data_IF_844215386980
#
_entry.id   IF_844215386980
#
_cell.length_a   1.000
_cell.length_b   1.000
_cell.length_c   1.000
_cell.angle_alpha   90.00
_cell.angle_beta   90.00
_cell.angle_gamma   90.00
#
_symmetry.space_group_name_H-M   'P 1'
#
loop_
_entity.id
_entity.type
_entity.pdbx_description
1 polymer ?
#
# COMPACT_ATOMS: atom_id res chain seq x y z
N UNK A 1 -9.86 -10.64 7.53
CA UNK A 1 -10.65 -10.38 6.44
C UNK A 1 -12.22 -11.29 6.71
N UNK A 2 -11.91 -12.44 7.24
CA UNK A 2 -12.78 -13.67 7.11
C UNK A 2 -14.03 -13.61 7.99
N UNK A 3 -13.34 -12.48 9.16
CA UNK A 3 -15.05 -12.14 10.13
C UNK A 3 -15.67 -10.70 9.30
N UNK A 4 -15.04 -9.91 8.32
CA UNK A 4 -15.90 -9.44 8.11
C UNK A 4 -16.90 -9.17 6.27
N UNK A 5 -16.51 -10.40 6.01
CA UNK A 5 -17.18 -11.00 4.64
C UNK A 5 -18.14 -12.77 5.22
N UNK A 6 -17.66 -12.87 6.33
CA UNK A 6 -18.75 -14.50 6.85
C UNK A 6 -18.27 -15.14 5.24
N UNK A 7 -17.49 -15.29 4.97
CA UNK A 7 -16.80 -16.68 4.14
C UNK A 7 -15.12 -16.51 3.77
N UNK A 8 -14.58 -17.75 3.04
CA UNK A 8 -13.13 -17.68 2.84
C UNK A 8 -13.15 -17.35 1.47
N UNK A 9 -13.25 -15.60 1.13
CA UNK A 9 -12.79 -14.93 0.42
C UNK A 9 -11.30 -14.68 0.04
N UNK A 10 -10.54 -15.08 0.82
CA UNK A 10 -8.69 -15.04 0.40
C UNK A 10 -8.57 -15.40 -0.47
N UNK A 11 -9.28 -16.93 -1.40
CA UNK A 11 -8.45 -17.39 -2.18
C UNK A 11 -9.26 -16.85 -3.67
N UNK A 12 -10.30 -16.50 -3.67
CA UNK A 12 -10.84 -15.57 -4.93
C UNK A 12 -10.45 -14.25 -4.41
N UNK A 13 -9.81 -13.27 -3.43
CA UNK A 13 -9.26 -11.79 -3.57
C UNK A 13 -7.62 -12.45 -4.25
N UNK A 14 -7.30 -13.31 -3.95
CA UNK A 14 -5.75 -13.86 -4.38
C UNK A 14 -5.72 -14.15 -5.64
N UNK A 15 -6.93 -14.80 -6.09
CA UNK A 15 -6.81 -15.03 -7.47
C UNK A 15 -7.30 -13.84 -9.09
N UNK A 16 -8.12 -13.09 -8.54
CA UNK A 16 -8.60 -11.57 -8.81
C UNK A 16 -7.19 -10.81 -8.44
N UNK A 17 -6.36 -10.59 -8.22
CA UNK A 17 -5.16 -10.25 -7.68
C UNK A 17 -3.89 -10.93 -8.96
N UNK A 18 -4.18 -11.93 -9.02
CA UNK A 18 -3.14 -12.35 -9.73
C UNK A 18 -3.39 -12.59 -11.36
N UNK A 19 -4.71 -12.66 -12.09
CA UNK A 19 -5.30 -12.23 -12.75
C UNK A 19 -5.43 -10.65 -13.57
N UNK A 20 -5.16 -9.89 -12.37
CA UNK A 20 -5.50 -8.56 -12.84
C UNK A 20 -3.60 -8.18 -12.80
N UNK A 21 -2.77 -8.88 -12.15
CA UNK A 21 -1.16 -8.54 -12.21
C UNK A 21 -0.33 -9.04 -13.54
N UNK A 22 -1.33 -10.48 -14.14
CA UNK A 22 -0.78 -11.07 -15.62
C UNK A 22 -1.83 -10.20 -16.50
N UNK A 23 -2.79 -9.96 -16.70
CA UNK A 23 -3.16 -8.60 -17.55
C UNK A 23 -2.49 -7.75 -17.51
N UNK A 24 -2.04 -6.72 -16.58
CA UNK A 24 -1.11 -5.64 -16.63
C UNK A 24 -0.08 -5.62 -17.46
N UNK A 25 0.95 -7.09 -16.54
CA UNK A 25 2.13 -7.93 -17.46
C UNK A 25 2.19 -7.65 -18.76
N UNK A 26 0.83 -8.27 -19.22
CA UNK A 26 0.56 -9.05 -20.38
C UNK A 26 0.28 -7.50 -21.90
N UNK A 27 0.00 -6.36 -20.86
CA UNK A 27 -0.25 -5.05 -21.59
C UNK A 27 -1.56 -4.72 -21.62
N UNK A 28 -2.95 -5.85 -21.32
CA UNK A 28 -4.11 -5.92 -21.89
C UNK A 28 -4.90 -4.83 -20.63
N UNK A 29 -4.01 -4.77 -19.38
CA UNK A 29 -4.89 -3.91 -18.50
C UNK A 29 -3.30 -2.51 -18.62
N UNK A 30 -3.73 -1.34 -19.87
CA UNK A 30 -3.13 -0.43 -19.29
C UNK A 30 -2.15 -0.04 -18.03
N UNK A 31 -3.04 0.34 -17.13
CA UNK A 31 -3.16 0.70 -15.59
C UNK A 31 -3.94 -0.17 -14.45
N UNK A 32 -3.00 -0.90 -13.27
CA UNK A 32 -3.36 -1.68 -12.26
C UNK A 32 -2.42 -1.20 -10.66
N UNK A 33 -3.27 -0.63 -10.18
CA UNK A 33 -3.23 -0.01 -8.97
C UNK A 33 -3.43 -1.04 -7.65
N UNK A 34 -2.69 -1.30 -6.62
CA UNK A 34 -2.92 -2.30 -5.02
C UNK A 34 -3.27 -1.11 -4.11
N UNK A 35 -4.51 -0.73 -4.07
CA UNK A 35 -4.91 0.37 -3.11
C UNK A 35 -4.91 0.03 -1.33
N UNK A 36 -4.55 -0.20 -0.52
CA UNK A 36 -4.50 -0.43 0.74
C UNK A 36 -5.07 0.64 1.72
N UNK A 37 -6.35 0.36 1.93
CA UNK A 37 -6.98 1.18 2.76
C UNK A 37 -6.68 1.06 4.31
N UNK A 38 -6.06 2.19 5.00
CA UNK A 38 -5.69 1.79 6.32
C UNK A 38 -6.18 2.84 7.30
N UNK A 39 -6.75 1.86 8.19
CA UNK A 39 -7.66 2.28 9.80
C UNK A 39 -6.39 2.45 10.39
N UNK A 40 -6.25 3.01 11.69
CA UNK A 40 -5.39 2.91 13.19
C UNK A 40 -5.28 1.15 13.65
N UNK A 41 -4.50 0.50 13.61
CA UNK A 41 -4.24 -0.42 14.18
C UNK A 41 -4.27 -1.71 13.69
N UNK A 42 -4.20 -1.83 12.11
CA UNK A 42 -4.22 -2.68 11.27
C UNK A 42 -3.13 -2.09 9.98
N UNK A 43 -2.05 -1.93 10.59
CA UNK A 43 -0.84 -1.68 9.74
C UNK A 43 -0.05 -2.92 9.50
N UNK A 44 -0.22 -3.59 10.00
CA UNK A 44 0.57 -4.81 10.20
C UNK A 44 0.48 -6.10 9.20
N UNK A 45 -0.85 -5.84 8.44
CA UNK A 45 -1.13 -6.55 6.98
C UNK A 45 -0.60 -5.90 6.03
N UNK A 46 0.23 -4.62 5.93
CA UNK A 46 0.55 -3.79 4.69
C UNK A 46 1.98 -4.34 4.48
N UNK A 47 2.80 -4.91 4.80
CA UNK A 47 3.71 -6.02 4.10
C UNK A 47 3.64 -7.15 3.28
N UNK A 48 2.24 -7.78 3.90
CA UNK A 48 2.07 -9.05 3.97
C UNK A 48 1.28 -8.78 2.28
N UNK A 49 -0.01 -7.88 2.11
CA UNK A 49 -0.67 -7.26 0.95
C UNK A 49 0.42 -7.03 0.13
N UNK A 50 1.23 -6.20 0.28
CA UNK A 50 2.61 -5.43 -0.73
C UNK A 50 3.56 -6.48 -1.24
N UNK A 51 3.67 -7.42 -0.74
CA UNK A 51 4.44 -9.04 -1.14
C UNK A 51 3.58 -9.81 -2.30
N UNK A 52 2.12 -9.72 -2.00
CA UNK A 52 1.08 -10.15 -2.74
C UNK A 52 1.00 -9.51 -4.21
N UNK A 53 1.09 -8.02 -4.24
CA UNK A 53 0.94 -7.14 -5.04
C UNK A 53 2.12 -7.44 -5.74
N UNK A 54 3.28 -8.05 -5.66
CA UNK A 54 4.18 -7.86 -6.06
C UNK A 54 4.99 -6.46 -6.45
N UNK A 55 4.95 -6.43 -8.61
CA UNK A 55 5.99 -5.26 -8.83
C UNK A 55 4.59 -4.20 -9.25
N UNK A 56 3.13 -4.34 -9.00
CA UNK A 56 2.01 -3.12 -8.93
C UNK A 56 2.17 -2.32 -7.92
N UNK A 57 1.65 -1.10 -8.53
CA UNK A 57 2.26 -0.26 -8.19
C UNK A 57 0.83 -0.08 -6.50
N UNK A 58 1.68 0.47 -5.56
CA UNK A 58 1.17 0.26 -3.92
C UNK A 58 0.53 1.96 -3.92
N UNK A 59 -0.73 1.75 -3.24
CA UNK A 59 -1.38 2.82 -2.86
C UNK A 59 -1.73 2.99 -1.38
N UNK A 60 -1.26 3.56 -0.48
CA UNK A 60 -1.82 3.79 0.73
C UNK A 60 -2.75 4.45 1.11
N UNK A 61 -4.15 3.97 1.22
CA UNK A 61 -5.11 5.35 1.52
C UNK A 61 -5.63 5.41 2.83
N UNK A 62 -5.84 6.73 3.53
CA UNK A 62 -6.06 6.86 4.47
C UNK A 62 -7.67 6.50 4.75
N UNK A 63 -7.83 5.41 5.41
CA UNK A 63 -9.42 5.23 6.08
C UNK A 63 -9.52 6.56 6.92
N UNK A 64 -11.07 6.66 6.53
CA UNK A 64 -11.50 7.50 7.23
C UNK A 64 -12.58 6.85 7.98
N UNK A 65 -13.11 7.54 9.48
CA UNK A 65 -14.35 6.74 9.73
C UNK A 65 -14.60 7.26 11.22
N UNK A 66 -15.54 7.35 11.79
CA UNK A 66 -16.17 8.52 13.00
C UNK A 66 -15.79 7.85 14.11
N UNK A 67 -15.09 6.39 14.28
CA UNK A 67 -15.15 5.61 15.63
C UNK A 67 -13.82 5.65 16.03
N UNK A 68 -12.69 6.33 14.90
CA UNK A 68 -11.15 6.09 15.40
C UNK A 68 -10.80 7.68 14.98
N UNK A 69 -9.73 7.79 15.19
CA UNK A 69 -8.91 8.97 14.87
C UNK A 69 -7.90 8.30 13.61
N UNK A 70 -8.02 9.02 12.78
CA UNK A 70 -7.55 8.89 11.40
C UNK A 70 -6.07 8.69 11.49
N UNK A 71 -5.26 7.91 10.57
CA UNK A 71 -3.34 8.05 10.43
C UNK A 71 -3.37 9.73 9.92
N UNK A 72 -2.23 10.34 10.46
CA UNK A 72 -2.02 11.41 10.10
C UNK A 72 -0.61 11.20 8.49
N UNK A 73 -0.39 12.08 7.92
CA UNK A 73 0.01 11.87 7.09
C UNK A 73 1.96 11.23 7.05
N UNK A 74 2.15 11.66 8.36
CA UNK A 74 3.52 10.98 9.03
C UNK A 74 3.51 9.85 9.54
N UNK A 75 1.86 9.26 10.27
CA UNK A 75 2.25 8.05 10.43
C UNK A 75 1.83 7.39 9.16
N UNK A 76 1.22 7.72 8.12
CA UNK A 76 1.37 6.72 6.56
C UNK A 76 2.48 6.75 5.75
N UNK A 77 3.52 7.95 6.47
CA UNK A 77 5.04 7.51 5.50
C UNK A 77 5.27 6.61 6.99
N UNK A 78 5.40 6.71 7.91
CA UNK A 78 6.05 5.62 8.78
C UNK A 78 5.65 3.98 8.76
N UNK A 79 4.47 3.91 7.99
CA UNK A 79 3.88 2.71 7.50
C UNK A 79 4.52 2.36 6.40
N UNK A 80 4.69 3.84 5.44
CA UNK A 80 5.64 3.60 4.03
C UNK A 80 6.81 3.10 4.24
N UNK A 81 7.39 3.54 4.75
CA UNK A 81 9.13 3.36 5.42
C UNK A 81 9.14 1.95 5.52
N UNK A 82 7.90 1.25 5.90
CA UNK A 82 8.22 -0.72 6.10
C UNK A 82 8.56 -0.96 4.84
N UNK A 83 7.91 -1.05 3.89
CA UNK A 83 7.97 -1.49 2.55
C UNK A 83 9.15 -1.40 1.59
N UNK A 84 9.86 -2.39 1.24
CA UNK A 84 11.21 -2.51 0.25
C UNK A 84 10.74 -1.52 -1.13
N UNK A 85 9.93 -0.70 -1.09
CA UNK A 85 9.49 0.16 -2.61
C UNK A 85 8.92 1.51 -2.14
N UNK A 86 8.94 2.44 -3.47
CA UNK A 86 8.30 3.93 -2.94
C UNK A 86 6.79 3.45 -3.38
N UNK A 87 6.01 4.10 -3.60
CA UNK A 87 4.47 4.26 -2.89
C UNK A 87 3.82 5.44 -3.10
N UNK A 88 2.68 5.85 -3.46
CA UNK A 88 1.78 6.32 -3.77
C UNK A 88 0.95 6.86 -1.96
N UNK A 89 1.14 7.81 -1.43
CA UNK A 89 -0.17 7.97 -0.10
C UNK A 89 -1.29 8.77 -0.49
N UNK A 90 -2.27 8.24 -0.51
CA UNK A 90 -3.41 9.60 -0.20
C UNK A 90 -3.87 9.84 1.31
N UNK A 91 -3.83 10.75 1.38
CA UNK A 91 -4.81 11.60 2.87
C UNK A 91 -5.68 12.38 2.19
N UNK A 92 -7.16 12.65 2.77
CA UNK A 92 -8.00 13.50 2.91
C UNK A 92 -7.44 15.04 2.85
N UNK A 93 -6.43 15.49 3.80
CA UNK A 93 -5.66 16.95 4.27
C UNK A 93 -4.96 17.18 3.00
N UNK A 94 -3.79 16.06 2.42
CA UNK A 94 -2.23 16.39 1.72
C UNK A 94 -3.13 15.75 0.09
N UNK A 95 -4.14 14.89 -0.19
CA UNK A 95 -4.21 14.69 -1.43
C UNK A 95 -3.34 13.69 -1.83
N UNK A 96 -2.57 13.26 -2.55
CA UNK A 96 -2.18 12.04 -3.24
C UNK A 96 -0.67 12.64 -2.90
N UNK A 97 0.33 12.00 -2.65
CA UNK A 97 1.76 12.21 -2.39
C UNK A 97 2.75 10.86 -3.36
N UNK A 98 3.78 11.09 -4.28
CA UNK A 98 4.56 9.90 -4.56
C UNK A 98 5.75 10.06 -3.17
N UNK A 99 5.77 8.65 -2.59
CA UNK A 99 6.79 9.16 -1.70
C UNK A 99 8.12 7.14 -1.57
N UNK A 100 8.79 8.16 -1.49
CA UNK A 100 10.25 6.81 -1.77
C UNK A 100 10.73 6.59 -0.50
N UNK A 101 10.36 7.07 0.80
CA UNK A 101 10.92 6.43 1.86
C UNK A 101 12.30 7.17 2.19
N UNK A 102 12.70 7.27 3.19
CA UNK A 102 13.46 8.05 3.77
C UNK A 102 15.06 7.30 3.41
N UNK A 103 14.81 6.20 2.45
CA UNK A 103 16.43 5.64 1.98
C UNK A 103 16.96 6.57 0.71
N UNK A 104 16.17 7.01 0.31
CA UNK A 104 16.92 8.20 -0.65
C UNK A 104 17.62 9.45 0.07
N UNK A 105 17.65 9.32 1.36
CA UNK A 105 18.32 10.21 2.42
C UNK A 105 19.47 9.52 2.87
N UNK A 106 19.71 8.19 3.19
CA UNK A 106 20.61 6.56 3.86
C UNK A 106 21.81 6.82 2.25
N UNK A 107 21.26 6.90 1.34
CA UNK A 107 21.97 6.71 -0.18
C UNK A 107 22.56 8.12 -0.22
N UNK A 108 22.46 9.04 0.00
CA UNK A 108 22.94 10.55 0.06
C UNK A 108 24.34 10.13 1.17
N UNK A 109 23.80 9.86 2.14
CA UNK A 109 25.07 10.03 3.51
C UNK A 109 25.73 9.07 3.23
N UNK A 110 25.81 8.07 2.55
CA UNK A 110 26.83 6.84 1.95
C UNK A 110 27.38 6.84 1.33
N UNK A 111 27.59 8.53 0.10
CA UNK A 111 28.97 9.20 -0.51
C UNK A 111 29.81 10.40 -0.61
N UNK A 112 29.49 10.62 0.87
CA UNK A 112 30.26 11.50 1.37
C UNK A 112 31.15 11.19 2.51
N UNK A 113 31.79 9.73 2.19
CA UNK A 113 32.58 9.14 2.81
C UNK A 113 33.75 9.32 2.28
#
# INVERSE_FOLDING_TARGET
YNNLLRGNYVENVQRSLALCRDAHAAGHLAEFEVVITLFRGYDDEVAIIAQEAGAVDIVLQQGVTGQVRVLSEDEMKKIADTLPRGVRIRTREGGEIQYEGDRSRRNARKRQR
#
